data_IF_733457677310
#
_entry.id   IF_733457677310
#
_cell.length_a   1.000
_cell.length_b   1.000
_cell.length_c   1.000
_cell.angle_alpha   90.00
_cell.angle_beta   90.00
_cell.angle_gamma   90.00
#
_symmetry.space_group_name_H-M   'P 1'
#
loop_
_entity.id
_entity.type
_entity.pdbx_description
1 polymer ?
#
# COMPACT_ATOMS: atom_id res chain seq x y z
N UNK A 1 -12.98 27.94 2.21
CA UNK A 1 -14.43 28.27 2.29
C UNK A 1 -15.39 29.35 2.04
N UNK A 2 -14.81 30.13 3.58
CA UNK A 2 -15.77 31.30 4.02
C UNK A 2 -15.38 32.38 3.26
N UNK A 3 -14.09 32.63 2.71
CA UNK A 3 -14.08 33.91 1.62
C UNK A 3 -15.37 33.82 0.68
N UNK A 4 -15.61 33.01 0.10
CA UNK A 4 -16.53 32.63 -0.78
C UNK A 4 -17.98 33.12 0.14
N UNK A 5 -18.47 32.48 0.57
CA UNK A 5 -19.97 33.10 1.49
C UNK A 5 -19.63 34.53 2.39
N UNK A 6 -18.27 35.01 2.32
CA UNK A 6 -18.28 36.29 2.49
C UNK A 6 -18.61 37.04 0.94
N UNK A 7 -17.67 36.61 0.19
CA UNK A 7 -18.24 37.24 -0.74
C UNK A 7 -19.60 37.32 -1.39
N UNK A 8 -20.45 35.96 -1.30
CA UNK A 8 -21.99 35.89 -1.58
C UNK A 8 -22.49 37.05 -0.62
N UNK A 9 -22.37 37.21 1.10
CA UNK A 9 -23.50 37.84 1.80
C UNK A 9 -22.67 39.44 1.51
N UNK A 10 -21.92 39.62 1.00
CA UNK A 10 -21.69 41.01 0.40
C UNK A 10 -22.11 41.29 -0.87
N UNK A 11 -22.31 40.47 -1.74
CA UNK A 11 -22.87 40.35 -3.15
C UNK A 11 -24.69 40.75 -2.62
N UNK A 12 -25.29 40.26 -2.27
CA UNK A 12 -26.56 40.04 -1.50
C UNK A 12 -26.70 41.27 -0.59
N UNK A 13 -26.37 41.94 0.02
CA UNK A 13 -25.75 42.98 1.06
C UNK A 13 -26.44 44.14 0.05
N UNK A 14 -25.40 44.23 -1.07
CA UNK A 14 -24.92 45.36 -1.96
C UNK A 14 -26.40 45.60 -3.22
N UNK A 15 -27.12 43.97 -3.21
CA UNK A 15 -28.30 44.41 -3.98
C UNK A 15 -29.56 44.49 -3.27
N UNK A 16 -29.64 44.14 -2.67
CA UNK A 16 -30.91 44.64 -1.33
C UNK A 16 -30.66 45.92 -0.54
N UNK A 17 -29.62 46.96 -0.43
CA UNK A 17 -29.80 47.70 -0.15
C UNK A 17 -29.41 49.02 -1.00
N UNK A 18 -29.32 48.40 -2.88
CA UNK A 18 -28.85 49.45 -4.00
C UNK A 18 -27.91 50.32 -3.64
N UNK A 19 -26.75 50.02 -2.95
CA UNK A 19 -25.67 50.85 -2.44
C UNK A 19 -24.92 50.65 -3.65
N UNK A 20 -24.74 52.46 -3.77
CA UNK A 20 -23.99 52.50 -4.97
C UNK A 20 -22.49 53.04 -4.37
N UNK A 21 -22.60 52.60 -2.88
CA UNK A 21 -21.74 52.71 -1.91
C UNK A 21 -19.83 52.04 -2.64
N UNK A 22 -18.91 53.24 -3.24
CA UNK A 22 -17.39 52.61 -3.85
C UNK A 22 -16.74 52.27 -3.04
N UNK A 23 -16.81 52.15 -1.57
CA UNK A 23 -15.82 51.68 -0.40
C UNK A 23 -16.48 50.18 -0.31
N UNK A 24 -18.07 49.71 -0.55
CA UNK A 24 -18.57 48.61 -0.35
C UNK A 24 -17.87 47.56 -1.34
N UNK A 25 -18.35 48.24 -2.95
CA UNK A 25 -17.83 47.37 -4.24
C UNK A 25 -16.61 47.41 -4.42
N UNK A 26 -15.86 47.99 -3.79
CA UNK A 26 -13.76 48.43 -3.52
C UNK A 26 -13.78 47.06 -2.87
N UNK A 27 -14.09 47.14 -1.37
CA UNK A 27 -13.68 45.81 -0.78
C UNK A 27 -14.10 44.39 -1.03
N UNK A 28 -15.21 44.51 -1.93
CA UNK A 28 -15.74 42.83 -3.15
C UNK A 28 -14.89 42.64 -3.83
N UNK A 29 -14.80 43.78 -4.48
CA UNK A 29 -13.54 43.41 -5.40
C UNK A 29 -12.17 42.99 -5.43
N UNK A 30 -11.81 43.13 -3.48
CA UNK A 30 -10.20 43.06 -3.87
C UNK A 30 -11.13 41.34 -2.70
N UNK A 31 -11.92 41.28 -2.21
CA UNK A 31 -12.10 39.38 -1.75
C UNK A 31 -12.31 38.76 -2.99
N UNK A 32 -12.64 39.06 -3.69
CA UNK A 32 -12.80 37.97 -5.32
C UNK A 32 -11.68 38.31 -6.00
N UNK A 33 -10.75 38.99 -5.97
CA UNK A 33 -9.58 39.02 -6.33
C UNK A 33 -8.61 37.60 -5.56
N UNK A 34 -8.60 37.77 -4.33
CA UNK A 34 -8.06 37.43 -2.90
C UNK A 34 -8.29 35.46 -3.41
N UNK A 35 -10.26 35.54 -3.41
CA UNK A 35 -10.34 34.41 -3.54
C UNK A 35 -10.12 33.51 -5.06
N UNK A 36 -10.07 34.20 -5.84
CA UNK A 36 -9.42 33.75 -7.22
C UNK A 36 -7.96 33.62 -6.97
N UNK A 37 -6.74 34.39 -6.20
CA UNK A 37 -5.56 33.81 -6.18
C UNK A 37 -5.32 32.62 -5.88
N UNK A 38 -6.26 32.65 -4.50
CA UNK A 38 -6.12 31.08 -3.22
C UNK A 38 -6.54 30.26 -3.87
N UNK A 39 -7.69 30.41 -5.49
CA UNK A 39 -8.26 29.29 -6.52
C UNK A 39 -7.05 28.79 -6.99
N UNK A 40 -6.48 29.61 -7.46
CA UNK A 40 -5.11 29.34 -8.38
C UNK A 40 -4.15 28.55 -8.44
N UNK A 41 -3.62 28.89 -6.87
CA UNK A 41 -2.77 28.73 -5.81
C UNK A 41 -3.19 26.94 -6.13
N UNK A 42 -4.39 26.51 -5.76
CA UNK A 42 -4.91 25.50 -4.84
C UNK A 42 -4.60 24.70 -6.57
N UNK A 43 -5.20 25.00 -7.23
CA UNK A 43 -5.34 24.60 -8.66
C UNK A 43 -3.55 23.90 -9.41
N UNK A 44 -2.80 24.61 -8.78
CA UNK A 44 -1.37 25.24 -8.80
C UNK A 44 -0.95 23.99 -7.81
N UNK A 45 -1.16 23.85 -7.02
CA UNK A 45 -0.86 22.53 -6.15
C UNK A 45 -1.03 21.41 -6.22
N UNK A 46 -2.09 20.93 -6.78
CA UNK A 46 -3.44 19.66 -6.85
C UNK A 46 -2.18 19.53 -8.95
N UNK A 47 -2.24 20.25 -9.36
CA UNK A 47 -1.47 19.77 -10.67
C UNK A 47 0.02 19.35 -10.72
N UNK A 48 1.20 20.24 -9.58
CA UNK A 48 1.98 19.64 -9.10
C UNK A 48 2.05 17.95 -8.38
N UNK A 49 1.04 17.77 -7.23
CA UNK A 49 0.83 17.29 -6.78
C UNK A 49 0.33 15.66 -7.67
N UNK A 50 -0.07 16.23 -8.48
CA UNK A 50 -0.41 15.14 -9.82
C UNK A 50 0.67 14.75 -10.66
N UNK A 51 1.42 15.73 -11.04
CA UNK A 51 2.60 15.31 -12.33
C UNK A 51 3.93 14.20 -10.90
N UNK A 52 3.68 14.73 -9.91
CA UNK A 52 4.82 13.83 -8.88
C UNK A 52 3.88 12.46 -8.94
N UNK A 53 3.11 12.46 -8.99
CA UNK A 53 2.17 11.24 -8.96
C UNK A 53 2.34 10.20 -9.76
N UNK A 54 2.19 11.05 -11.36
CA UNK A 54 2.55 10.34 -12.37
C UNK A 54 3.79 9.68 -12.56
N UNK A 55 4.90 10.86 -12.18
CA UNK A 55 6.03 10.26 -12.09
C UNK A 55 6.52 8.98 -11.76
N UNK A 56 6.16 9.20 -10.47
CA UNK A 56 6.83 8.37 -9.51
C UNK A 56 5.82 6.99 -9.47
N UNK A 57 4.35 6.71 -9.76
CA UNK A 57 3.79 5.65 -9.28
C UNK A 57 3.36 5.51 -10.82
N UNK A 58 2.73 6.41 -11.36
CA UNK A 58 1.41 6.01 -12.59
C UNK A 58 1.99 5.63 -13.42
N UNK A 59 3.20 6.26 -13.70
CA UNK A 59 3.92 5.99 -15.45
C UNK A 59 4.93 4.70 -14.85
N UNK A 60 5.46 4.50 -13.78
CA UNK A 60 6.23 3.50 -13.25
C UNK A 60 5.25 2.07 -13.93
N UNK A 61 3.63 2.17 -13.38
CA UNK A 61 2.86 0.84 -13.50
C UNK A 61 2.73 0.98 -14.36
N UNK A 62 2.75 1.57 -15.76
CA UNK A 62 2.18 1.46 -16.77
C UNK A 62 3.17 0.95 -17.98
N UNK A 63 4.42 1.61 -17.67
CA UNK A 63 6.00 1.10 -18.06
C UNK A 63 5.88 0.01 -17.66
N UNK A 64 5.49 -0.90 -16.11
CA UNK A 64 6.03 -2.47 -15.63
C UNK A 64 5.14 -3.32 -16.44
N UNK A 65 3.72 -2.85 -16.49
CA UNK A 65 2.56 -3.26 -17.69
C UNK A 65 3.29 -3.73 -18.91
N UNK A 66 3.18 -2.56 -19.76
CA UNK A 66 3.36 -2.98 -20.81
C UNK A 66 4.97 -3.92 -21.06
N UNK A 67 5.80 -3.63 -20.28
CA UNK A 67 6.80 -5.19 -20.01
C UNK A 67 6.65 -6.17 -20.00
N UNK A 68 5.86 -6.07 -19.50
CA UNK A 68 5.36 -7.42 -18.75
C UNK A 68 4.16 -7.95 -19.95
N UNK A 69 3.38 -7.10 -20.64
CA UNK A 69 2.63 -7.49 -21.72
C UNK A 69 3.73 -8.01 -23.09
N UNK A 70 4.36 -7.51 -23.11
CA UNK A 70 5.61 -7.73 -24.27
C UNK A 70 6.11 -8.89 -24.28
N UNK A 71 6.65 -9.01 -22.62
CA UNK A 71 7.49 -10.77 -22.38
C UNK A 71 6.54 -11.54 -22.82
N UNK A 72 5.21 -11.44 -22.29
CA UNK A 72 4.26 -12.38 -22.88
C UNK A 72 3.86 -12.60 -23.75
N UNK A 73 4.31 -11.67 -25.01
CA UNK A 73 3.68 -11.64 -26.61
C UNK A 73 4.97 -12.39 -27.44
N UNK A 74 6.37 -12.24 -26.52
CA UNK A 74 7.33 -12.58 -27.19
C UNK A 74 7.76 -14.29 -26.61
N UNK A 75 7.08 -14.86 -25.38
CA UNK A 75 6.63 -16.10 -24.61
C UNK A 75 5.99 -16.71 -25.69
N UNK A 76 4.58 -15.93 -25.98
CA UNK A 76 4.13 -16.80 -27.23
C UNK A 76 3.97 -16.86 -28.43
N UNK A 77 5.04 -16.00 -28.92
CA UNK A 77 5.63 -16.01 -30.30
C UNK A 77 6.77 -17.48 -30.24
N UNK A 78 7.96 -17.72 -29.32
CA UNK A 78 8.88 -18.69 -28.64
C UNK A 78 8.05 -19.65 -29.03
N UNK A 79 6.82 -20.06 -28.22
CA UNK A 79 5.73 -20.93 -28.30
C UNK A 79 5.42 -21.76 -29.49
N UNK A 80 5.45 -21.18 -30.38
CA UNK A 80 4.65 -20.96 -32.08
C UNK A 80 6.05 -21.66 -32.69
N UNK A 81 7.60 -20.77 -32.09
CA UNK A 81 8.50 -21.77 -32.78
C UNK A 81 8.73 -22.95 -32.60
N UNK A 82 8.83 -22.80 -30.99
CA UNK A 82 8.75 -24.84 -30.65
C UNK A 82 7.63 -25.21 -31.40
N UNK A 83 6.51 -25.11 -31.49
CA UNK A 83 5.18 -26.00 -32.49
C UNK A 83 5.96 -26.25 -33.97
N UNK A 84 6.21 -25.56 -34.15
CA UNK A 84 6.89 -25.04 -35.93
C UNK A 84 8.16 -25.86 -35.98
N UNK A 85 9.28 -25.41 -34.95
CA UNK A 85 10.44 -26.18 -35.69
C UNK A 85 11.03 -27.51 -35.05
N UNK A 86 10.51 -27.31 -33.86
CA UNK A 86 10.66 -28.69 -32.72
C UNK A 86 11.93 -29.19 -32.33
N UNK A 87 12.39 -27.78 -32.59
CA UNK A 87 14.40 -27.97 -31.95
C UNK A 87 14.55 -28.13 -30.29
N UNK A 88 15.38 -28.84 -30.01
CA UNK A 88 16.09 -28.32 -28.84
C UNK A 88 16.29 -26.76 -28.39
N UNK A 89 16.91 -26.05 -29.78
CA UNK A 89 17.39 -24.72 -29.79
C UNK A 89 15.71 -23.94 -29.66
N UNK A 90 15.06 -23.69 -30.01
CA UNK A 90 13.58 -23.86 -29.91
C UNK A 90 12.65 -23.57 -28.08
N UNK A 91 13.37 -25.11 -27.93
CA UNK A 91 12.63 -25.16 -26.58
C UNK A 91 13.43 -24.35 -25.42
N UNK A 92 14.74 -24.33 -25.96
CA UNK A 92 15.80 -23.76 -24.95
C UNK A 92 15.77 -21.71 -24.88
N UNK A 93 15.68 -20.94 -26.13
CA UNK A 93 15.03 -20.18 -26.25
C UNK A 93 13.34 -19.44 -25.48
N UNK A 94 12.92 -20.50 -25.00
CA UNK A 94 11.59 -20.15 -24.27
C UNK A 94 11.84 -20.16 -23.43
N UNK A 95 12.54 -21.35 -22.61
CA UNK A 95 12.82 -21.53 -21.40
C UNK A 95 14.00 -20.11 -20.67
N UNK A 96 14.84 -19.76 -21.65
CA UNK A 96 15.49 -18.83 -20.95
C UNK A 96 15.07 -17.57 -21.27
N UNK A 97 13.61 -17.11 -21.75
CA UNK A 97 13.00 -16.15 -21.94
C UNK A 97 12.05 -16.01 -20.19
N UNK A 98 12.95 -15.16 -19.76
CA UNK A 98 12.52 -14.71 -18.33
C UNK A 98 12.17 -13.19 -18.45
N UNK A 99 11.16 -13.02 -17.24
CA UNK A 99 10.92 -11.76 -16.71
C UNK A 99 12.08 -11.04 -16.09
N UNK A 100 12.44 -10.02 -16.78
CA UNK A 100 13.98 -9.40 -15.86
C UNK A 100 13.30 -8.81 -14.82
N UNK A 101 12.38 -7.79 -14.88
CA UNK A 101 12.09 -6.75 -13.95
C UNK A 101 11.33 -6.99 -12.81
N UNK A 102 11.18 -8.37 -12.27
CA UNK A 102 10.03 -8.79 -11.13
C UNK A 102 10.32 -7.70 -10.32
N UNK A 103 11.67 -7.40 -9.80
CA UNK A 103 12.27 -6.29 -8.45
C UNK A 103 11.54 -4.80 -8.63
N UNK A 104 11.15 -4.43 -10.24
CA UNK A 104 10.25 -3.32 -10.44
C UNK A 104 8.86 -3.25 -9.98
N UNK A 105 8.04 -4.36 -10.08
CA UNK A 105 7.39 -5.16 -9.59
C UNK A 105 6.65 -4.77 -8.00
N UNK A 106 7.90 -5.36 -7.44
CA UNK A 106 7.44 -5.32 -5.79
C UNK A 106 7.64 -4.01 -5.18
N UNK A 107 8.28 -3.17 -6.05
CA UNK A 107 8.97 -1.89 -5.59
C UNK A 107 8.23 -1.11 -5.48
N UNK A 108 7.13 -0.67 -6.74
CA UNK A 108 6.04 0.25 -6.56
C UNK A 108 4.86 0.61 -5.63
N UNK A 109 5.12 1.48 -4.38
CA UNK A 109 4.07 1.40 -3.57
C UNK A 109 2.66 1.26 -3.74
N UNK A 110 1.40 1.01 -3.67
CA UNK A 110 0.56 0.86 -3.79
C UNK A 110 -0.60 1.73 -3.68
N UNK A 111 -0.16 3.34 -4.14
CA UNK A 111 -0.74 4.28 -3.90
C UNK A 111 -1.17 4.87 -4.84
N UNK A 112 -2.60 4.93 -4.58
CA UNK A 112 -3.55 5.35 -6.28
C UNK A 112 -3.73 6.52 -6.35
N UNK A 113 -3.93 7.87 -5.21
CA UNK A 113 -4.14 8.85 -5.21
C UNK A 113 -2.82 10.13 -5.19
N UNK A 114 -3.49 11.40 -5.94
CA UNK A 114 -2.15 12.23 -5.85
C UNK A 114 -2.30 12.96 -4.31
N UNK A 115 -3.30 12.91 -3.56
CA UNK A 115 -3.92 13.86 -2.40
C UNK A 115 -2.58 13.43 -1.20
N UNK A 116 -2.10 12.62 -0.95
CA UNK A 116 -1.16 12.42 0.24
C UNK A 116 0.27 12.42 0.20
N UNK A 117 0.43 13.48 -1.46
CA UNK A 117 1.75 13.39 -1.74
C UNK A 117 1.95 15.20 -1.27
N UNK A 118 3.25 15.11 -0.45
CA UNK A 118 3.65 16.38 -0.09
C UNK A 118 4.58 16.87 -0.79
N UNK A 119 4.85 18.24 -0.99
CA UNK A 119 5.49 19.22 -1.88
C UNK A 119 6.72 19.31 -1.18
N UNK A 120 8.23 19.00 -1.80
CA UNK A 120 9.55 19.45 -1.66
C UNK A 120 9.62 20.90 -0.82
N UNK A 121 8.71 21.35 -1.24
CA UNK A 121 8.89 23.39 -0.88
C UNK A 121 8.27 23.63 0.06
N UNK A 122 8.19 23.57 1.25
CA UNK A 122 7.21 24.46 2.34
C UNK A 122 6.90 25.92 1.75
N UNK A 123 6.01 25.27 1.09
CA UNK A 123 4.23 26.38 1.06
C UNK A 123 3.76 25.89 2.25
N UNK A 124 3.71 26.39 3.46
CA UNK A 124 3.23 26.34 4.71
C UNK A 124 1.62 25.58 3.85
N UNK A 125 1.33 24.58 4.64
CA UNK A 125 -0.07 24.18 4.84
C UNK A 125 -0.62 24.67 4.63
N UNK A 126 -1.45 24.96 4.14
CA UNK A 126 -2.85 25.92 4.19
C UNK A 126 -4.05 24.52 4.59
N UNK A 127 -3.77 24.43 6.01
CA UNK A 127 -4.42 22.99 6.49
C UNK A 127 -5.64 24.15 6.77
N UNK A 128 -7.24 24.02 5.98
CA UNK A 128 -7.97 24.70 6.08
C UNK A 128 -8.92 23.80 7.00
N UNK A 129 -8.16 23.51 8.32
CA UNK A 129 -9.55 22.16 8.81
C UNK A 129 -8.41 22.10 10.51
N UNK A 130 -8.95 23.62 10.93
CA UNK A 130 -9.08 23.45 12.70
C UNK A 130 -9.05 25.21 12.91
N UNK A 131 -10.56 25.35 12.80
CA UNK A 131 -10.92 26.38 13.55
C UNK A 131 -11.59 25.90 14.82
N UNK A 132 -11.03 26.15 16.27
CA UNK A 132 -11.74 25.24 17.59
C UNK A 132 -12.91 25.70 17.32
N UNK A 133 -14.34 24.88 17.95
CA UNK A 133 -15.37 24.91 18.25
C UNK A 133 -15.36 25.90 19.25
N UNK A 134 -15.76 27.20 19.40
CA UNK A 134 -16.54 27.97 20.32
C UNK A 134 -17.02 27.37 21.43
N UNK A 135 -15.95 27.52 22.39
CA UNK A 135 -16.59 27.31 23.99
C UNK A 135 -17.59 28.19 24.71
N UNK A 136 -18.59 28.27 25.11
CA UNK A 136 -18.97 29.39 25.86
C UNK A 136 -18.42 30.24 26.74
N UNK A 137 -18.21 31.70 26.44
CA UNK A 137 -17.98 32.61 27.98
C UNK A 137 -18.49 32.43 29.19
N UNK A 138 -18.08 32.22 30.22
CA UNK A 138 -18.41 33.16 31.43
C UNK A 138 -16.89 33.16 32.35
N UNK A 139 -16.77 33.77 33.22
CA UNK A 139 -16.02 34.97 32.98
C UNK A 139 -14.66 35.32 33.76
N UNK A 140 -13.75 36.42 33.94
CA UNK A 140 -12.91 36.86 33.84
C UNK A 140 -12.61 36.65 35.70
N UNK A 141 -11.17 36.10 35.61
CA UNK A 141 -10.30 37.15 36.70
C UNK A 141 -8.68 37.29 36.15
N UNK A 142 -8.04 38.47 36.64
CA UNK A 142 -6.59 39.03 36.25
C UNK A 142 -5.69 38.06 36.63
N UNK A 143 -4.31 38.08 35.94
CA UNK A 143 -3.38 38.83 36.81
C UNK A 143 -2.27 39.02 35.98
N UNK A 144 -1.68 39.51 35.02
CA UNK A 144 -0.33 40.36 34.77
C UNK A 144 0.80 39.72 34.33
N UNK A 145 1.39 40.27 33.29
CA UNK A 145 2.71 40.87 33.09
C UNK A 145 3.58 39.39 33.06
N UNK A 146 4.22 39.28 31.70
CA UNK A 146 6.09 39.81 31.37
C UNK A 146 6.35 39.59 30.05
N UNK A 147 6.73 40.91 29.36
CA UNK A 147 7.10 40.83 28.36
C UNK A 147 8.91 40.50 28.77
N UNK A 148 9.49 39.93 27.71
CA UNK A 148 10.99 40.43 27.27
C UNK A 148 11.42 39.08 26.12
N UNK A 149 12.42 39.31 25.28
CA UNK A 149 12.59 39.78 24.07
C UNK A 149 13.01 38.78 22.89
N UNK A 150 12.54 39.02 21.71
CA UNK A 150 13.17 38.46 20.24
C UNK A 150 14.61 39.14 19.79
N UNK A 151 15.99 37.63 19.88
CA UNK A 151 17.15 38.29 19.50
C UNK A 151 16.61 37.90 17.95
N UNK A 152 17.84 38.28 17.35
CA UNK A 152 18.06 38.48 15.75
C UNK A 152 18.65 37.32 14.70
N UNK A 153 18.28 36.85 14.25
CA UNK A 153 18.67 35.84 12.69
C UNK A 153 19.74 36.31 12.39
N UNK A 154 20.35 35.25 12.28
CA UNK A 154 21.80 35.96 10.97
C UNK A 154 21.74 34.91 10.15
N UNK A 155 22.58 35.21 8.67
CA UNK A 155 22.36 34.84 7.48
C UNK A 155 22.94 33.33 7.09
N UNK A 156 21.42 33.49 6.12
CA UNK A 156 21.95 32.01 5.25
C UNK A 156 23.20 31.87 4.25
N UNK A 157 23.76 30.72 4.34
CA UNK A 157 24.56 29.87 3.37
C UNK A 157 24.11 29.35 2.40
N UNK A 158 24.28 29.44 1.00
CA UNK A 158 24.12 28.72 0.21
C UNK A 158 24.70 27.52 -0.22
N UNK A 159 23.97 26.39 -0.49
CA UNK A 159 23.88 24.87 -1.24
C UNK A 159 23.06 24.17 -2.01
N UNK A 160 23.73 23.34 -2.83
CA UNK A 160 23.02 23.26 -3.79
C UNK A 160 21.86 22.23 -3.37
N UNK A 161 20.68 21.55 -4.45
CA UNK A 161 19.87 20.76 -4.08
C UNK A 161 20.41 19.01 -3.83
N UNK A 162 20.37 18.84 -2.74
CA UNK A 162 20.93 17.39 -2.59
C UNK A 162 19.49 16.83 -2.86
N UNK A 163 19.41 15.49 -3.58
CA UNK A 163 18.45 14.44 -3.66
C UNK A 163 18.39 13.53 -2.45
N UNK A 164 17.36 13.84 -1.54
CA UNK A 164 17.00 12.95 -0.43
C UNK A 164 16.54 11.69 -1.01
N UNK A 165 17.58 10.93 -1.02
CA UNK A 165 16.84 9.15 -0.62
C UNK A 165 16.26 9.26 0.27
N UNK A 166 14.69 8.14 0.48
CA UNK A 166 14.48 8.00 1.52
C UNK A 166 15.60 7.32 2.81
N UNK A 167 15.09 7.89 4.04
CA UNK A 167 15.87 7.73 5.03
C UNK A 167 15.30 5.92 5.09
N UNK A 168 16.46 5.49 5.09
CA UNK A 168 16.64 3.83 5.67
C UNK A 168 16.40 4.05 7.02
N UNK A 169 15.41 3.79 7.62
CA UNK A 169 15.55 4.31 8.85
C UNK A 169 16.20 3.26 9.69
N UNK A 170 17.36 3.34 9.81
CA UNK A 170 18.19 2.11 10.33
C UNK A 170 17.51 2.32 12.32
N UNK A 171 17.31 0.83 13.07
CA UNK A 171 16.70 0.87 14.11
C UNK A 171 18.36 0.72 15.07
N UNK A 172 18.44 1.36 16.06
CA UNK A 172 19.20 0.99 17.03
C UNK A 172 19.40 -0.20 17.55
N UNK A 173 20.83 -0.32 17.87
CA UNK A 173 21.43 -1.83 17.69
C UNK A 173 20.62 -2.95 19.19
N UNK A 174 20.21 -4.15 18.58
CA UNK A 174 19.41 -4.95 18.50
C UNK A 174 17.72 -4.55 18.82
N UNK A 175 17.16 -3.72 17.78
CA UNK A 175 16.22 -3.15 17.43
C UNK A 175 15.78 -3.58 15.96
N UNK A 176 14.70 -4.23 15.35
CA UNK A 176 14.65 -4.76 13.72
C UNK A 176 13.28 -3.93 13.59
N UNK A 177 12.84 -3.50 12.19
CA UNK A 177 11.68 -2.78 11.99
C UNK A 177 10.11 -3.76 11.84
N UNK A 178 9.40 -3.53 12.23
CA UNK A 178 8.50 -4.29 12.50
C UNK A 178 7.92 -3.99 11.12
N UNK A 179 7.56 -5.12 10.16
CA UNK A 179 6.92 -4.80 8.71
C UNK A 179 5.85 -4.54 8.58
N UNK A 180 4.65 -4.90 9.53
CA UNK A 180 3.67 -4.04 9.63
C UNK A 180 3.58 -2.46 10.23
N UNK A 181 4.10 -2.47 11.38
CA UNK A 181 3.82 -1.32 12.36
C UNK A 181 5.28 -0.33 11.05
N UNK A 182 5.78 -0.68 10.95
CA UNK A 182 7.22 0.20 10.44
C UNK A 182 7.81 1.18 11.42
N UNK A 183 7.36 0.48 12.68
CA UNK A 183 8.49 1.05 13.97
C UNK A 183 9.50 0.02 14.28
N UNK A 184 10.88 0.42 14.83
CA UNK A 184 11.63 -0.29 15.20
C UNK A 184 11.06 -0.78 16.88
N UNK A 185 11.49 -2.30 17.05
CA UNK A 185 11.25 -3.19 17.88
C UNK A 185 11.71 -4.18 17.99
N UNK A 186 11.88 -4.61 19.48
CA UNK A 186 13.26 -5.41 19.53
C UNK A 186 13.26 -7.01 18.51
N UNK A 187 14.75 -7.34 18.37
CA UNK A 187 14.93 -8.35 17.93
C UNK A 187 14.10 -9.98 18.20
N UNK A 188 13.52 -10.78 17.74
CA UNK A 188 12.79 -11.65 18.08
C UNK A 188 13.95 -12.63 18.76
N UNK A 189 13.19 -13.28 20.22
CA UNK A 189 14.47 -14.24 20.69
C UNK A 189 14.82 -15.32 20.25
N UNK A 190 15.99 -16.25 20.23
CA UNK A 190 16.41 -17.15 19.82
C UNK A 190 15.52 -18.19 19.65
N UNK A 191 15.79 -18.54 18.14
CA UNK A 191 14.71 -19.75 18.03
C UNK A 191 13.40 -19.34 17.67
N UNK A 192 12.89 -17.68 17.59
CA UNK A 192 11.67 -17.20 16.75
C UNK A 192 11.69 -16.59 16.02
N UNK A 193 11.14 -16.36 14.48
CA UNK A 193 10.66 -15.52 13.49
C UNK A 193 9.98 -14.07 13.60
N UNK A 194 10.04 -13.08 13.25
CA UNK A 194 9.21 -12.09 13.15
C UNK A 194 7.89 -12.63 11.80
N UNK A 195 7.01 -12.94 11.81
CA UNK A 195 6.14 -13.19 10.75
C UNK A 195 5.94 -11.83 10.14
N UNK A 196 5.90 -11.77 8.39
CA UNK A 196 5.63 -10.84 8.11
C UNK A 196 4.25 -10.07 7.92
N UNK A 197 3.12 -10.51 8.09
CA UNK A 197 1.82 -10.42 7.50
C UNK A 197 1.35 -9.88 9.07
N UNK A 198 2.13 -10.24 9.93
CA UNK A 198 1.40 -10.17 11.50
C UNK A 198 2.27 -9.40 12.52
N UNK A 199 3.31 -9.12 11.92
CA UNK A 199 4.37 -8.43 13.14
C UNK A 199 5.06 -9.27 14.23
N UNK A 200 4.33 -10.59 14.43
CA UNK A 200 4.50 -11.09 15.97
C UNK A 200 5.80 -12.04 15.65
N UNK A 201 6.67 -11.83 16.86
CA UNK A 201 7.46 -13.17 16.48
C UNK A 201 6.90 -15.06 16.94
N UNK A 202 7.52 -15.47 15.91
CA UNK A 202 7.44 -17.24 16.26
C UNK A 202 7.71 -18.01 16.34
N UNK A 203 7.75 -19.33 16.64
CA UNK A 203 8.87 -20.48 16.34
C UNK A 203 9.06 -20.90 15.62
N UNK A 204 10.42 -20.72 15.10
CA UNK A 204 11.36 -21.51 13.81
C UNK A 204 11.16 -22.81 14.03
N UNK A 205 10.10 -23.03 13.37
CA UNK A 205 9.94 -24.65 12.68
C UNK A 205 11.61 -24.64 11.94
N UNK A 206 12.44 -25.44 12.42
CA UNK A 206 13.77 -25.93 11.64
C UNK A 206 13.33 -26.76 10.87
N UNK A 207 13.34 -26.26 9.36
CA UNK A 207 13.87 -26.82 8.41
C UNK A 207 15.64 -26.70 8.23
N UNK A 208 16.45 -27.20 8.73
CA UNK A 208 17.94 -27.22 8.87
C UNK A 208 18.45 -27.43 7.33
N UNK A 209 18.66 -25.88 7.08
CA UNK A 209 19.75 -25.54 6.16
C UNK A 209 21.37 -25.40 6.30
N UNK A 210 21.67 -27.04 6.36
CA UNK A 210 23.41 -27.24 6.14
C UNK A 210 23.74 -27.56 4.00
N UNK A 211 24.80 -26.60 4.05
CA UNK A 211 25.29 -26.84 2.40
C UNK A 211 25.77 -27.97 2.01
N UNK A 212 25.23 -27.98 0.62
CA UNK A 212 27.19 -28.59 -0.23
C UNK A 212 27.12 -28.14 -1.08
N UNK A 213 28.22 -28.05 -1.56
CA UNK A 213 29.09 -27.89 -2.97
C UNK A 213 29.29 -29.42 -3.89
N UNK A 214 28.96 -29.06 -5.25
CA UNK A 214 29.54 -29.72 -6.41
C UNK A 214 29.94 -31.50 -5.91
N UNK A 215 29.25 -32.38 -6.69
CA UNK A 215 29.48 -33.66 -8.04
C UNK A 215 28.41 -34.20 -8.14
N UNK A 216 27.96 -34.78 -9.72
CA UNK A 216 27.53 -35.19 -10.48
C UNK A 216 28.16 -36.23 -11.06
N UNK A 217 27.58 -37.59 -11.78
CA UNK A 217 26.48 -37.85 -11.66
C UNK A 217 25.69 -39.37 -11.78
N UNK A 218 24.38 -39.52 -12.10
CA UNK A 218 24.13 -40.48 -12.91
C UNK A 218 23.44 -41.95 -11.65
N UNK A 219 22.35 -41.91 -12.16
CA UNK A 219 21.11 -43.40 -12.83
C UNK A 219 20.08 -43.23 -12.06
N UNK A 220 18.32 -43.16 -12.72
CA UNK A 220 17.62 -43.59 -13.62
C UNK A 220 16.21 -43.19 -13.30
N UNK A 221 15.84 -42.64 -14.38
CA UNK A 221 14.18 -42.10 -14.79
C UNK A 221 13.46 -43.73 -14.34
N UNK A 222 12.36 -43.89 -13.95
CA UNK A 222 11.21 -43.61 -15.33
C UNK A 222 10.54 -42.75 -15.26
N UNK A 223 9.94 -42.45 -16.64
CA UNK A 223 8.51 -41.37 -16.79
C UNK A 223 7.62 -42.31 -17.12
N UNK A 224 6.39 -41.86 -17.05
CA UNK A 224 5.34 -42.06 -17.87
C UNK A 224 3.87 -42.57 -16.93
N UNK A 225 2.84 -42.36 -16.53
CA UNK A 225 1.55 -41.48 -17.40
C UNK A 225 0.49 -41.07 -16.51
N UNK A 226 -0.01 -40.37 -16.94
CA UNK A 226 -1.46 -40.26 -16.92
C UNK A 226 -2.66 -40.51 -18.03
N UNK A 227 -3.72 -41.23 -17.48
CA UNK A 227 -4.66 -40.17 -17.43
C UNK A 227 -5.77 -41.60 -16.38
N UNK A 228 -6.47 -41.05 -15.68
CA UNK A 228 -7.83 -41.28 -15.06
C UNK A 228 -8.08 -42.62 -14.20
N UNK A 229 -8.12 -41.81 -12.95
CA UNK A 229 -8.76 -43.17 -11.88
C UNK A 229 -8.56 -42.53 -10.35
N UNK A 230 -9.76 -41.89 -9.39
CA UNK A 230 -9.88 -41.27 -8.73
C UNK A 230 -9.31 -42.43 -7.86
N UNK A 231 -8.46 -42.18 -6.89
CA UNK A 231 -7.72 -43.27 -6.08
C UNK A 231 -8.70 -42.68 -4.72
N UNK A 232 -9.91 -42.99 -3.82
CA UNK A 232 -10.02 -42.94 -3.01
C UNK A 232 -8.76 -42.18 -1.72
N UNK A 233 -9.04 -41.10 -1.32
CA UNK A 233 -7.88 -40.94 -0.31
C UNK A 233 -8.79 -41.89 1.19
N UNK A 234 -7.82 -42.96 1.45
CA UNK A 234 -8.47 -43.61 2.08
C UNK A 234 -7.48 -42.74 3.53
N UNK A 235 -8.58 -42.72 4.84
CA UNK A 235 -8.10 -41.77 6.39
C UNK A 235 -7.25 -42.74 6.60
N UNK A 236 -6.36 -42.51 7.91
CA UNK A 236 -6.18 -43.47 8.95
C UNK A 236 -7.17 -43.68 9.87
N UNK A 237 -6.47 -44.77 10.64
CA UNK A 237 -7.58 -45.42 11.54
C UNK A 237 -8.32 -44.47 12.47
N UNK A 238 -9.50 -44.64 12.35
CA UNK A 238 -9.84 -43.51 13.66
C UNK A 238 -10.91 -42.67 12.77
N UNK A 239 -10.33 -41.73 11.93
CA UNK A 239 -10.85 -40.70 10.53
C UNK A 239 -11.62 -41.17 9.43
N UNK A 240 -12.38 -40.47 9.16
CA UNK A 240 -13.18 -40.43 7.70
C UNK A 240 -13.01 -39.30 7.02
N UNK A 241 -13.31 -39.46 5.86
CA UNK A 241 -13.14 -38.45 4.99
C UNK A 241 -14.52 -37.04 4.85
N UNK A 242 -14.28 -35.74 5.32
CA UNK A 242 -15.17 -34.88 5.42
C UNK A 242 -16.01 -34.99 3.95
N UNK A 243 -16.99 -34.79 3.62
CA UNK A 243 -17.41 -34.72 1.93
C UNK A 243 -17.86 -33.38 1.81
N UNK A 244 -17.74 -32.13 2.69
CA UNK A 244 -17.46 -30.73 1.87
C UNK A 244 -15.97 -30.72 1.56
N UNK A 245 -14.61 -30.89 2.58
CA UNK A 245 -13.40 -30.38 2.97
C UNK A 245 -12.52 -30.85 1.91
N UNK A 246 -13.04 -32.49 1.53
CA UNK A 246 -12.20 -33.48 1.41
C UNK A 246 -10.45 -33.81 2.34
N UNK A 247 -10.52 -33.52 3.17
CA UNK A 247 -9.73 -33.63 4.35
C UNK A 247 -10.40 -35.09 5.75
N UNK A 248 -9.04 -35.60 5.80
CA UNK A 248 -9.44 -36.40 7.05
C UNK A 248 -10.28 -35.70 8.35
N UNK A 249 -10.81 -36.39 9.06
CA UNK A 249 -11.31 -35.80 10.03
C UNK A 249 -11.87 -36.93 11.01
N UNK A 250 -11.67 -36.56 12.53
CA UNK A 250 -12.15 -37.36 13.65
C UNK A 250 -13.58 -38.06 13.14
N UNK A 251 -14.01 -39.42 13.56
CA UNK A 251 -14.89 -40.74 13.14
C UNK A 251 -16.69 -39.34 14.29
N UNK A 252 -17.53 -39.28 13.88
CA UNK A 252 -18.46 -39.21 14.57
C UNK A 252 -18.89 -40.03 15.73
N UNK A 253 -18.75 -38.87 17.23
CA UNK A 253 -19.15 -39.75 18.10
C UNK A 253 -20.26 -40.64 18.39
N UNK A 254 -20.58 -41.39 19.28
CA UNK A 254 -21.71 -42.60 19.18
C UNK A 254 -23.06 -41.76 18.96
N UNK A 255 -23.60 -42.08 18.58
CA UNK A 255 -25.05 -41.53 18.43
C UNK A 255 -25.41 -40.06 17.21
N UNK A 256 -23.80 -40.08 16.98
CA UNK A 256 -24.10 -38.42 15.77
C UNK A 256 -23.66 -39.25 14.42
N UNK A 257 -24.44 -38.62 13.47
CA UNK A 257 -23.92 -38.92 11.99
C UNK A 257 -23.52 -37.35 11.34
N UNK A 258 -22.44 -38.17 10.30
CA UNK A 258 -21.71 -36.72 9.25
C UNK A 258 -22.89 -36.43 8.45
N UNK A 259 -23.30 -34.33 8.81
CA UNK A 259 -23.95 -34.12 7.84
C UNK A 259 -23.38 -34.40 6.44
N UNK A 260 -23.72 -34.59 5.29
CA UNK A 260 -23.17 -34.35 4.03
C UNK A 260 -22.93 -33.33 3.14
N UNK A 261 -23.96 -32.01 3.85
CA UNK A 261 -24.13 -30.76 3.48
C UNK A 261 -22.88 -29.98 4.11
N UNK A 262 -22.79 -29.96 5.53
CA UNK A 262 -21.91 -29.14 5.98
C UNK A 262 -21.27 -29.75 6.21
N UNK A 263 -20.86 -31.12 6.45
CA UNK A 263 -19.41 -32.22 7.04
C UNK A 263 -19.25 -31.70 8.66
N UNK A 264 -20.17 -31.25 9.15
CA UNK A 264 -20.49 -31.35 10.58
C UNK A 264 -21.02 -32.69 11.04
N UNK A 265 -21.05 -33.06 12.27
CA UNK A 265 -21.51 -34.21 13.20
C UNK A 265 -22.73 -33.58 13.81
N UNK A 266 -23.90 -34.51 13.53
CA UNK A 266 -25.24 -34.20 13.83
C UNK A 266 -26.00 -35.30 14.74
N UNK A 267 -26.99 -35.04 15.32
CA UNK A 267 -27.77 -36.41 16.43
C UNK A 267 -28.53 -37.10 15.14
N UNK A 268 -28.00 -38.35 15.61
CA UNK A 268 -29.25 -39.41 14.52
C UNK A 268 -30.32 -39.24 14.61
N UNK A 269 -30.69 -38.75 13.89
CA UNK A 269 -32.84 -38.36 13.61
C UNK A 269 -33.17 -40.33 13.99
N UNK A 270 -33.97 -39.97 14.97
CA UNK A 270 -34.57 -41.80 15.48
C UNK A 270 -35.88 -41.22 14.40
N UNK A 271 -35.90 -42.17 13.64
CA UNK A 271 -36.98 -42.59 12.82
C UNK A 271 -38.08 -42.86 13.49
#
# INVERSE_FOLDING_TARGET
>A
MDILRNIEKKILNIANNNTNNASEINNLKKDIKLYLDIFDKREEIKREKKGIYDELYDNKRKAYRISYENYLSDKKELMKDIVKEKTKGAIRKYLECKYEDEEAATNIPNIYTYENIRLPNNREDFDIEQVPQAKPIAPINNKKDHMIPVKPIKPIKTAKPVVAKPDEKECPEGKEINPVTKRCVNVCKDGQVRNPETGKCVASTKKTKTEPKKEEPKKEEPKKEEPKGAKEKECPEGKEINPVTKRCVNVCKDGQVRNPETGKCVAAKKK
#
